data_IF_683513222466
#
_entry.id   IF_683513222466
#
_cell.length_a   1.000
_cell.length_b   1.000
_cell.length_c   1.000
_cell.angle_alpha   90.00
_cell.angle_beta   90.00
_cell.angle_gamma   90.00
#
_symmetry.space_group_name_H-M   'P 1'
#
loop_
_entity.id
_entity.type
_entity.pdbx_description
1 polymer ?
#
# COMPACT_ATOMS: atom_id res chain seq x y z
N UNK A 1 16.21 21.20 12.31
CA UNK A 1 15.52 19.99 11.55
C UNK A 1 14.25 20.88 11.07
N UNK A 2 14.56 21.08 9.67
CA UNK A 2 13.35 21.48 8.99
C UNK A 2 12.18 20.30 8.22
N UNK A 3 11.04 20.61 9.08
CA UNK A 3 9.91 19.72 9.09
C UNK A 3 9.34 20.14 7.69
N UNK A 4 9.91 19.47 6.66
CA UNK A 4 8.54 19.89 5.42
C UNK A 4 7.45 20.15 5.64
N UNK A 5 6.40 20.45 5.10
CA UNK A 5 5.50 20.60 5.36
C UNK A 5 4.98 19.45 5.10
N UNK A 6 4.16 19.00 5.96
CA UNK A 6 2.82 17.71 5.78
C UNK A 6 2.12 17.78 4.56
N UNK A 7 1.50 18.93 4.12
CA UNK A 7 0.93 19.08 2.74
C UNK A 7 1.66 18.58 1.37
N UNK A 8 2.59 18.75 1.40
CA UNK A 8 3.68 18.74 0.28
C UNK A 8 3.48 16.75 0.06
N UNK A 9 3.26 16.06 1.04
CA UNK A 9 3.59 14.25 0.81
C UNK A 9 1.95 14.02 0.44
N UNK A 10 1.10 14.62 0.57
CA UNK A 10 -0.40 14.08 -0.21
C UNK A 10 -0.40 14.09 -1.47
N UNK A 11 0.99 14.16 -2.38
CA UNK A 11 1.14 14.83 -3.68
C UNK A 11 1.16 13.14 -4.15
N UNK A 12 2.06 12.27 -3.39
CA UNK A 12 2.59 11.39 -3.58
C UNK A 12 1.24 10.14 -3.24
N UNK A 13 1.28 9.49 -4.65
CA UNK A 13 0.15 8.15 -4.48
C UNK A 13 0.71 6.85 -3.35
N UNK A 14 1.75 6.80 -3.27
CA UNK A 14 1.96 5.73 -2.62
C UNK A 14 2.75 5.95 -1.11
N UNK A 15 3.02 6.90 -0.48
CA UNK A 15 3.39 7.73 0.61
C UNK A 15 2.36 7.21 1.36
N UNK A 16 2.74 7.22 2.80
CA UNK A 16 1.60 6.74 4.32
C UNK A 16 3.23 7.68 5.30
N UNK A 17 1.91 8.60 5.38
CA UNK A 17 2.70 9.41 7.10
C UNK A 17 2.33 8.25 8.19
N UNK A 18 3.11 7.87 8.83
CA UNK A 18 3.44 6.71 9.94
C UNK A 18 3.53 7.17 11.54
N UNK A 19 4.38 8.37 11.28
CA UNK A 19 5.00 8.41 12.99
C UNK A 19 6.32 8.01 13.28
N UNK A 20 7.02 8.32 14.18
CA UNK A 20 8.45 7.94 14.78
C UNK A 20 7.93 6.21 15.72
N UNK A 21 6.55 6.42 16.16
CA UNK A 21 6.47 5.13 16.79
C UNK A 21 6.24 4.21 16.54
N UNK A 22 7.11 3.00 16.41
CA UNK A 22 6.58 1.72 15.86
C UNK A 22 5.43 0.94 16.02
N UNK A 23 4.67 1.02 17.32
CA UNK A 23 3.07 1.04 17.05
C UNK A 23 1.96 1.71 16.10
N UNK A 24 2.45 2.77 15.72
CA UNK A 24 1.55 3.32 14.95
C UNK A 24 2.14 2.89 13.34
N UNK A 25 3.38 2.76 13.37
CA UNK A 25 3.26 1.63 12.02
C UNK A 25 2.39 0.63 11.98
N UNK A 26 2.93 -0.78 12.88
CA UNK A 26 2.21 -2.07 12.70
C UNK A 26 0.83 -1.34 12.65
N UNK A 27 -0.06 -0.35 13.05
CA UNK A 27 -1.46 -0.58 12.41
C UNK A 27 -1.78 0.08 10.99
N UNK A 28 -1.00 0.92 11.32
CA UNK A 28 -0.75 1.67 9.46
C UNK A 28 -1.07 0.09 8.04
N UNK A 29 0.11 -0.76 8.60
CA UNK A 29 0.36 -1.42 8.32
C UNK A 29 -0.62 -2.40 7.73
N UNK A 30 -1.17 -2.76 9.25
CA UNK A 30 -2.50 -3.81 9.07
C UNK A 30 -3.47 -3.44 8.08
N UNK A 31 -4.22 -1.85 8.76
CA UNK A 31 -4.90 -0.90 7.90
C UNK A 31 -5.01 -1.18 6.06
N UNK A 32 -3.45 -0.86 6.12
CA UNK A 32 -3.10 -1.10 4.78
C UNK A 32 -2.84 -2.80 4.27
N UNK A 33 -2.54 -3.72 4.64
CA UNK A 33 -3.14 -4.75 4.42
C UNK A 33 -3.82 -5.72 4.05
N UNK A 34 -5.41 -4.78 5.01
CA UNK A 34 -6.84 -5.39 5.31
C UNK A 34 -7.19 -4.64 3.95
N UNK A 35 -7.05 -3.27 3.14
CA UNK A 35 -7.50 -2.91 2.12
C UNK A 35 -6.79 -3.65 0.96
N UNK A 36 -5.44 -4.33 1.19
CA UNK A 36 -4.88 -5.07 -0.50
C UNK A 36 -5.61 -5.88 -0.24
N UNK A 37 -6.12 -7.07 0.83
CA UNK A 37 -7.06 -8.61 0.80
C UNK A 37 -8.38 -7.76 -0.16
N UNK A 38 -9.31 -6.83 0.55
CA UNK A 38 -10.15 -6.45 0.10
C UNK A 38 -10.25 -6.48 -1.20
N UNK A 39 -9.26 -5.73 -2.14
CA UNK A 39 -9.05 -5.47 -3.54
C UNK A 39 -8.90 -6.83 -4.31
N UNK A 40 -8.06 -7.56 -3.66
CA UNK A 40 -7.72 -9.14 -4.05
C UNK A 40 -9.03 -9.81 -3.76
N UNK A 41 -10.26 -9.92 -2.89
CA UNK A 41 -11.46 -10.52 -3.14
C UNK A 41 -12.33 -9.89 -4.48
N UNK A 42 -11.99 -8.11 -4.44
CA UNK A 42 -13.20 -7.71 -6.21
C UNK A 42 -12.12 -8.13 -6.74
N UNK A 43 -11.42 -8.38 -6.94
CA UNK A 43 -10.44 -8.98 -8.32
C UNK A 43 -10.05 -10.52 -8.52
N UNK A 44 -10.89 -11.36 -7.59
CA UNK A 44 -10.57 -12.51 -7.54
C UNK A 44 -10.05 -13.48 -8.71
N UNK A 45 -10.76 -13.70 -9.82
CA UNK A 45 -10.94 -14.07 -10.64
C UNK A 45 -9.43 -13.70 -11.13
N UNK A 46 -9.09 -12.31 -11.31
CA UNK A 46 -8.02 -12.36 -12.07
C UNK A 46 -6.41 -12.62 -11.26
N UNK A 47 -6.63 -12.67 -9.71
CA UNK A 47 -5.74 -13.57 -8.79
C UNK A 47 -5.83 -14.92 -9.29
N UNK A 48 -6.71 -15.64 -9.08
CA UNK A 48 -7.30 -16.71 -9.11
C UNK A 48 -6.52 -17.56 -10.44
N UNK A 49 -6.52 -16.68 -11.39
CA UNK A 49 -6.39 -17.36 -12.86
C UNK A 49 -4.74 -17.37 -13.22
N UNK A 50 -4.05 -16.69 -12.03
CA UNK A 50 -2.68 -16.44 -12.15
C UNK A 50 -1.54 -17.56 -11.29
N UNK A 51 -0.71 -17.90 -11.27
CA UNK A 51 0.28 -18.68 -10.36
C UNK A 51 1.38 -17.52 -9.92
N UNK A 52 1.00 -17.79 -8.51
CA UNK A 52 2.00 -17.01 -7.74
C UNK A 52 3.70 -17.12 -8.16
N UNK A 53 4.35 -16.05 -8.26
CA UNK A 53 6.03 -16.13 -8.54
C UNK A 53 6.35 -17.08 -8.32
N UNK A 54 6.87 -18.25 -8.73
CA UNK A 54 8.19 -19.11 -8.00
C UNK A 54 7.42 -20.34 -6.95
N UNK A 55 5.98 -19.94 -7.40
CA UNK A 55 5.10 -20.72 -6.16
C UNK A 55 3.91 -21.30 -6.95
N UNK A 56 3.96 -22.04 -8.04
CA UNK A 56 3.18 -22.58 -9.10
C UNK A 56 1.88 -22.84 -8.71
N UNK A 57 1.47 -23.83 -7.35
CA UNK A 57 0.56 -24.23 -6.66
C UNK A 57 -0.17 -23.52 -5.91
N UNK A 58 0.17 -22.10 -5.99
CA UNK A 58 -0.46 -20.83 -5.43
C UNK A 58 -0.86 -20.27 -6.13
N UNK A 59 -2.06 -19.39 -5.72
CA UNK A 59 -2.63 -18.40 -6.53
C UNK A 59 -2.05 -17.04 -6.40
N UNK A 60 -1.81 -16.28 -7.34
CA UNK A 60 -1.30 -14.88 -7.51
C UNK A 60 -1.97 -13.89 -6.44
N UNK A 61 -0.98 -13.14 -5.43
CA UNK A 61 -1.68 -12.03 -4.39
C UNK A 61 -0.98 -10.90 -4.71
N UNK A 62 -1.09 -9.74 -4.18
CA UNK A 62 -1.07 -8.38 -4.00
C UNK A 62 0.05 -8.06 -3.31
N UNK A 63 0.38 -9.19 -1.98
CA UNK A 63 1.83 -8.90 -1.56
C UNK A 63 3.10 -9.65 -2.08
N UNK A 64 2.72 -10.63 -3.54
CA UNK A 64 4.05 -10.46 -4.47
C UNK A 64 4.39 -9.94 -5.04
N UNK A 65 3.60 -8.09 -5.55
CA UNK A 65 3.35 -7.42 -6.60
C UNK A 65 3.95 -6.39 -5.73
N UNK A 66 4.11 -5.89 -4.20
CA UNK A 66 4.48 -4.96 -3.48
C UNK A 66 5.49 -4.93 -2.98
N UNK A 67 6.14 -3.86 -2.52
CA UNK A 67 7.27 -3.87 -1.99
C UNK A 67 7.21 -2.64 -0.92
N UNK A 68 7.41 -2.44 0.60
CA UNK A 68 7.32 -1.78 1.32
C UNK A 68 8.76 -0.92 1.86
N UNK A 69 9.03 -0.18 1.81
CA UNK A 69 10.31 0.79 2.61
C UNK A 69 9.71 1.61 3.45
N UNK A 70 10.12 1.09 4.37
CA UNK A 70 10.39 2.22 5.63
C UNK A 70 11.24 3.02 6.48
N UNK A 71 10.86 4.05 6.99
CA UNK A 71 11.86 5.30 7.16
C UNK A 71 11.65 6.16 7.63
N UNK A 72 12.45 6.73 9.02
CA UNK A 72 12.21 8.19 9.54
C UNK A 72 10.44 8.45 9.67
N UNK A 73 9.56 7.56 10.28
CA UNK A 73 8.29 7.24 10.38
C UNK A 73 7.60 7.42 9.16
N UNK A 74 7.74 7.06 7.75
CA UNK A 74 7.14 7.08 6.67
C UNK A 74 7.10 5.52 6.09
N UNK A 75 6.13 5.15 5.60
CA UNK A 75 5.88 4.27 4.56
C UNK A 75 5.77 4.40 3.63
N UNK A 76 6.31 3.90 2.64
CA UNK A 76 6.52 3.99 0.96
C UNK A 76 6.12 2.33 0.18
N UNK A 77 5.02 2.52 0.15
CA UNK A 77 4.86 1.24 -1.25
C UNK A 77 5.56 1.24 -2.61
N UNK A 78 6.18 0.33 -3.23
CA UNK A 78 6.12 0.78 -4.94
C UNK A 78 5.62 -0.83 -5.46
N UNK A 79 5.28 -0.90 -6.63
CA UNK A 79 4.96 -2.02 -7.34
C UNK A 79 6.49 -2.86 -7.77
N UNK A 80 6.72 -3.86 -7.78
CA UNK A 80 7.93 -4.71 -7.74
C UNK A 80 8.47 -4.57 -9.35
N UNK A 81 7.54 -4.44 -10.66
CA UNK A 81 7.18 -4.29 -11.89
C UNK A 81 5.90 -3.46 -12.31
N UNK A 82 6.37 -2.44 -13.29
CA UNK A 82 5.09 -1.97 -14.29
C UNK A 82 4.21 -2.37 -14.69
N UNK A 83 4.41 -3.87 -14.93
CA UNK A 83 4.00 -4.31 -15.99
C UNK A 83 2.90 -5.88 -15.40
N UNK A 84 3.07 -5.75 -14.19
CA UNK A 84 2.91 -7.49 -13.44
C UNK A 84 1.19 -7.46 -13.03
N UNK A 85 0.65 -5.62 -12.51
CA UNK A 85 -0.73 -5.48 -12.57
C UNK A 85 -1.38 -4.95 -13.12
N UNK A 86 -2.74 -4.96 -13.48
CA UNK A 86 -3.52 -4.38 -14.68
C UNK A 86 -3.61 -2.87 -13.40
N UNK A 87 -3.42 -1.88 -14.81
CA UNK A 87 -3.82 -0.48 -14.50
C UNK A 87 -4.84 -0.17 -13.88
N UNK A 88 -6.11 -1.12 -13.37
CA UNK A 88 -7.05 -0.60 -12.71
C UNK A 88 -6.60 -1.38 -11.42
N UNK A 89 -6.43 -2.31 -10.83
CA UNK A 89 -5.87 -3.09 -9.76
C UNK A 89 -4.96 -2.16 -9.41
N UNK A 90 -3.92 -1.41 -9.74
CA UNK A 90 -2.92 -0.52 -9.56
C UNK A 90 -3.46 0.64 -8.83
N UNK A 91 -4.70 1.83 -9.84
CA UNK A 91 -5.35 2.38 -9.25
C UNK A 91 -5.75 2.22 -7.65
N UNK A 92 -6.73 1.11 -7.93
CA UNK A 92 -7.64 0.59 -6.60
C UNK A 92 -6.18 0.61 -5.40
N UNK A 93 -4.98 -0.03 -5.47
CA UNK A 93 -3.83 0.29 -4.14
C UNK A 93 -3.16 1.70 -3.89
N UNK A 94 -3.13 2.22 -5.20
CA UNK A 94 -2.84 3.55 -5.08
C UNK A 94 -4.16 4.73 -4.06
N UNK A 95 -5.40 4.28 -4.81
CA UNK A 95 -6.86 4.71 -4.34
C UNK A 95 -6.69 4.19 -2.50
N UNK A 96 -6.24 3.23 -1.97
CA UNK A 96 -6.16 2.55 -0.63
C UNK A 96 -5.12 3.48 0.37
N UNK A 97 -4.08 3.48 -0.18
CA UNK A 97 -3.29 3.94 -0.10
C UNK A 97 -3.48 5.41 0.26
N UNK A 98 -3.98 6.24 -0.71
CA UNK A 98 -4.08 7.89 -0.50
C UNK A 98 -5.18 7.92 0.51
N UNK A 99 -6.19 7.02 0.35
CA UNK A 99 -7.61 7.04 1.66
C UNK A 99 -6.65 6.99 3.11
N UNK A 100 -5.90 5.87 3.08
CA UNK A 100 -5.42 5.70 4.70
C UNK A 100 -4.56 6.86 4.74
N UNK A 101 -3.17 7.55 4.06
CA UNK A 101 -3.27 8.64 4.37
C UNK A 101 -3.89 9.99 4.84
N UNK A 102 -4.76 10.16 4.07
CA UNK A 102 -5.92 10.91 4.24
C UNK A 102 -6.67 10.85 5.98
N UNK A 103 -6.87 10.09 5.70
CA UNK A 103 -7.62 9.38 7.60
C UNK A 103 -6.62 9.51 8.29
N UNK A 104 -4.92 9.20 8.49
CA UNK A 104 -4.02 9.86 9.07
C UNK A 104 -4.04 11.25 9.51
N UNK A 105 -4.39 12.04 8.17
CA UNK A 105 -4.14 13.32 8.75
C UNK A 105 -5.29 14.00 9.52
N UNK A 106 -6.49 13.71 8.98
CA UNK A 106 -7.70 14.12 9.62
C UNK A 106 -7.77 13.74 11.43
N UNK A 107 -6.81 12.45 12.08
CA UNK A 107 -6.70 12.25 13.03
C UNK A 107 -5.32 13.38 13.90
N UNK A 108 -4.42 13.24 12.58
CA UNK A 108 -3.39 14.45 13.98
C UNK A 108 -3.71 15.88 13.44
N UNK A 109 -5.12 16.58 12.97
CA UNK A 109 -5.62 17.34 13.13
C UNK A 109 -6.41 17.71 13.99
#
# INVERSE_FOLDING_TARGET
>A
MNRAPITNWIHFNNILYIGDEAKACLRIIEKFNSCLLEIERTYATWFYRRSAENKPAHHDKLQYHIHYHFEGGIAVFKFKSKDTLPVIIRNECFRACKNLAADQLYYLS
#
